data_IF_120655991123
#
_entry.id   IF_120655991123
#
_cell.length_a   1.000
_cell.length_b   1.000
_cell.length_c   1.000
_cell.angle_alpha   90.00
_cell.angle_beta   90.00
_cell.angle_gamma   90.00
#
_symmetry.space_group_name_H-M   'P 1'
#
loop_
_entity.id
_entity.type
_entity.pdbx_description
1 polymer ?
#
# COMPACT_ATOMS: atom_id res chain seq x y z
N UNK A 1 9.68 0.14 3.06
CA UNK A 1 8.53 0.78 2.38
C UNK A 1 8.99 0.92 0.83
N UNK A 2 10.02 -0.03 0.33
CA UNK A 2 9.81 -0.22 -1.42
C UNK A 2 9.11 -1.43 -1.92
N UNK A 3 9.01 -2.81 -0.80
CA UNK A 3 8.04 -3.41 -0.88
C UNK A 3 6.40 -2.88 -0.96
N UNK A 4 6.23 -1.57 0.24
CA UNK A 4 5.16 -0.99 0.15
C UNK A 4 4.57 -0.23 -0.97
N UNK A 5 5.17 0.47 -1.38
CA UNK A 5 5.55 1.38 -2.56
C UNK A 5 5.43 0.30 -3.81
N UNK A 6 6.30 -0.42 -4.42
CA UNK A 6 5.85 -1.50 -5.33
C UNK A 6 4.88 -2.29 -5.58
N UNK A 7 4.35 -2.73 -4.22
CA UNK A 7 2.86 -3.88 -4.41
C UNK A 7 1.61 -2.83 -4.25
N UNK A 8 1.85 -2.08 -3.74
CA UNK A 8 0.33 -0.74 -3.30
C UNK A 8 -0.71 -0.82 -5.00
N UNK A 9 -1.52 -0.86 -5.24
CA UNK A 9 -2.17 -0.81 -6.26
C UNK A 9 -2.09 1.07 -6.13
N UNK A 10 -2.84 1.28 -5.49
CA UNK A 10 -3.02 3.14 -5.45
C UNK A 10 -1.67 4.07 -5.96
N UNK A 11 -0.49 3.16 -5.53
CA UNK A 11 0.33 3.91 -6.18
C UNK A 11 0.74 2.94 -7.91
N UNK A 12 0.82 1.87 -8.02
CA UNK A 12 1.00 1.22 -9.10
C UNK A 12 -0.29 1.95 -10.38
N UNK A 13 -1.68 2.42 -9.66
CA UNK A 13 -2.11 2.92 -10.68
C UNK A 13 -1.79 3.98 -11.26
N UNK A 14 -0.68 5.02 -10.87
CA UNK A 14 -0.64 6.25 -10.95
C UNK A 14 0.66 6.05 -12.47
N UNK A 15 1.38 5.05 -12.37
CA UNK A 15 2.30 4.12 -13.18
C UNK A 15 1.41 4.11 -14.40
N UNK A 16 0.55 3.05 -14.35
CA UNK A 16 -0.49 2.67 -15.28
C UNK A 16 -1.27 3.57 -16.55
N UNK A 17 -1.38 4.69 -15.76
CA UNK A 17 -2.48 5.61 -16.22
C UNK A 17 -1.94 6.97 -17.63
N UNK A 18 -0.62 6.72 -17.63
CA UNK A 18 0.22 7.29 -18.14
C UNK A 18 0.65 6.28 -19.52
N UNK A 19 0.67 7.24 -20.74
CA UNK A 19 0.34 6.51 -22.38
C UNK A 19 1.59 6.01 -22.35
N UNK A 20 2.74 6.09 -21.95
CA UNK A 20 4.05 5.45 -22.31
C UNK A 20 4.82 5.14 -21.03
N UNK A 21 5.85 4.40 -21.54
CA UNK A 21 6.65 3.39 -20.56
C UNK A 21 7.71 4.87 -20.00
N UNK A 22 8.29 5.65 -21.19
CA UNK A 22 9.35 6.90 -20.47
C UNK A 22 8.32 7.56 -19.60
N UNK A 23 7.16 7.89 -19.86
CA UNK A 23 6.19 8.76 -19.26
C UNK A 23 6.09 8.07 -17.82
N UNK A 24 6.03 6.70 -17.60
CA UNK A 24 5.97 6.11 -16.30
C UNK A 24 7.13 6.38 -15.40
N UNK A 25 8.59 6.41 -16.32
CA UNK A 25 9.62 6.18 -15.69
C UNK A 25 9.96 7.79 -15.04
N UNK A 26 9.40 8.63 -16.03
CA UNK A 26 9.37 10.45 -15.56
C UNK A 26 8.47 10.30 -14.72
N UNK A 27 7.46 10.01 -14.19
CA UNK A 27 6.38 10.12 -12.91
C UNK A 27 7.48 9.17 -11.93
N UNK A 28 7.86 7.89 -11.79
CA UNK A 28 8.78 7.44 -10.59
C UNK A 28 9.81 8.41 -10.59
N UNK A 29 10.59 8.86 -11.18
CA UNK A 29 11.89 9.59 -10.60
C UNK A 29 10.94 10.94 -9.67
N UNK A 30 10.36 11.79 -10.20
CA UNK A 30 9.57 12.78 -9.41
C UNK A 30 8.72 12.50 -8.49
N UNK A 31 8.15 11.65 -8.66
CA UNK A 31 7.54 11.36 -7.35
C UNK A 31 8.42 10.63 -6.16
N UNK A 32 9.44 9.98 -6.46
CA UNK A 32 10.40 9.74 -5.67
C UNK A 32 11.45 11.06 -4.96
N UNK A 33 12.07 11.86 -6.23
CA UNK A 33 12.09 13.12 -5.49
C UNK A 33 11.59 13.78 -4.63
N UNK A 34 10.66 14.32 -5.17
CA UNK A 34 9.82 14.63 -3.92
C UNK A 34 9.03 14.38 -3.06
N UNK A 35 9.23 12.39 -2.87
CA UNK A 35 9.19 12.33 -1.69
C UNK A 35 10.33 12.40 -0.47
N UNK A 36 11.24 12.39 -1.45
CA UNK A 36 12.92 12.36 -0.61
C UNK A 36 12.78 13.74 0.14
N UNK A 37 11.99 15.06 -0.70
CA UNK A 37 12.35 16.12 -0.28
C UNK A 37 11.06 16.29 0.63
N UNK A 38 10.10 15.94 0.17
CA UNK A 38 9.07 15.67 1.68
C UNK A 38 9.38 15.16 2.97
N UNK A 39 10.34 14.26 2.62
CA UNK A 39 10.26 13.81 4.31
C UNK A 39 11.44 14.14 4.98
N UNK A 40 12.14 15.33 4.49
CA UNK A 40 13.05 16.29 4.89
C UNK A 40 12.27 17.43 5.23
N UNK A 41 11.77 17.71 4.86
CA UNK A 41 10.66 18.78 5.47
C UNK A 41 9.57 18.73 6.25
N UNK A 42 9.24 17.73 6.26
CA UNK A 42 7.97 17.01 7.41
C UNK A 42 8.74 16.47 8.29
N UNK A 43 10.29 16.10 8.72
CA UNK A 43 10.78 15.23 9.83
C UNK A 43 11.68 16.12 10.26
N UNK A 44 12.51 17.34 9.82
CA UNK A 44 13.47 17.84 10.18
C UNK A 44 12.49 18.74 11.71
N UNK A 45 11.68 19.45 11.16
CA UNK A 45 10.80 19.93 12.54
C UNK A 45 10.89 19.30 13.63
N UNK A 46 9.93 18.14 13.79
CA UNK A 46 9.69 17.51 14.91
C UNK A 46 11.11 16.94 15.51
N UNK A 47 12.03 16.80 14.86
CA UNK A 47 13.25 16.06 14.99
C UNK A 47 13.76 17.24 16.10
N UNK A 48 14.01 18.65 15.75
CA UNK A 48 14.61 19.86 16.24
C UNK A 48 14.04 19.76 17.78
N UNK A 49 12.65 19.73 17.23
CA UNK A 49 11.74 20.03 18.90
C UNK A 49 12.35 18.72 19.81
N UNK A 50 12.31 17.92 19.45
CA UNK A 50 12.75 16.53 20.53
C UNK A 50 14.33 16.75 20.88
N UNK A 51 14.93 16.97 20.22
CA UNK A 51 16.14 17.60 21.01
C UNK A 51 16.17 18.75 21.66
N UNK A 52 15.35 20.00 21.44
CA UNK A 52 14.78 21.15 22.22
C UNK A 52 14.43 20.16 23.93
N UNK A 53 13.12 19.61 23.95
CA UNK A 53 12.75 19.29 24.94
C UNK A 53 12.86 17.71 25.03
N UNK A 54 13.87 17.45 25.41
CA UNK A 54 14.06 15.50 25.88
C UNK A 54 13.18 14.91 26.50
N UNK A 55 12.16 15.58 27.09
CA UNK A 55 11.68 14.91 28.52
C UNK A 55 10.11 14.72 27.68
N UNK A 56 9.99 14.82 26.41
CA UNK A 56 8.63 14.42 25.58
C UNK A 56 8.52 13.12 25.83
N UNK A 57 7.54 12.82 26.50
CA UNK A 57 6.80 10.97 26.24
C UNK A 57 6.54 10.68 24.73
N UNK A 58 6.81 9.75 24.94
CA UNK A 58 6.33 8.71 23.54
C UNK A 58 5.23 9.64 22.70
N UNK A 59 4.24 9.47 23.45
CA UNK A 59 2.74 9.77 22.84
C UNK A 59 2.92 11.45 22.49
N UNK A 60 3.44 12.22 23.23
CA UNK A 60 3.72 14.04 22.94
C UNK A 60 4.56 13.67 22.49
N UNK A 61 5.76 13.13 21.79
CA UNK A 61 6.27 13.02 20.23
C UNK A 61 5.92 13.35 19.10
N UNK A 62 4.65 12.31 19.11
CA UNK A 62 3.69 12.50 17.86
C UNK A 62 3.05 13.39 17.76
N UNK A 63 2.91 14.50 18.74
CA UNK A 63 2.34 15.51 18.61
C UNK A 63 3.69 17.09 18.56
N UNK A 64 4.72 16.45 18.09
CA UNK A 64 5.92 17.30 18.50
C UNK A 64 6.06 18.09 17.30
N UNK A 65 5.67 17.91 16.02
CA UNK A 65 5.75 18.95 14.76
C UNK A 65 4.60 20.10 15.23
N UNK A 66 3.27 19.59 16.08
CA UNK A 66 2.48 20.69 15.87
C UNK A 66 2.68 21.58 17.54
N UNK A 67 3.20 20.91 18.32
CA UNK A 67 4.18 21.90 19.37
C UNK A 67 4.85 22.58 18.68
N UNK A 68 5.65 22.04 18.31
CA UNK A 68 6.90 23.62 17.35
C UNK A 68 6.14 24.26 16.85
N UNK A 69 4.86 23.99 15.91
CA UNK A 69 4.39 25.39 15.23
C UNK A 69 3.78 26.24 16.02
N UNK A 70 3.20 25.82 17.06
CA UNK A 70 2.48 26.42 18.52
C UNK A 70 3.21 27.23 18.83
N UNK A 71 4.82 27.30 18.72
CA UNK A 71 5.75 27.80 19.66
C UNK A 71 6.63 28.98 18.79
N UNK A 72 6.43 28.20 17.34
CA UNK A 72 6.97 29.48 16.12
C UNK A 72 6.57 30.24 15.55
N UNK A 73 5.19 29.78 15.19
CA UNK A 73 4.26 30.26 14.56
C UNK A 73 3.29 31.64 14.82
N UNK A 74 3.58 32.71 14.22
CA UNK A 74 1.98 33.59 15.06
C UNK A 74 0.84 33.09 14.77
N UNK A 75 0.07 33.39 15.33
CA UNK A 75 -1.67 32.75 15.75
C UNK A 75 -2.16 32.69 13.89
N UNK A 76 -1.94 33.79 12.91
CA UNK A 76 -2.50 33.46 11.62
C UNK A 76 -1.57 32.91 10.93
N UNK A 77 -0.56 32.30 10.72
CA UNK A 77 0.22 31.35 9.94
C UNK A 77 -0.24 29.41 10.59
N UNK A 78 -0.30 29.81 12.30
CA UNK A 78 -0.37 28.49 12.64
C UNK A 78 -1.83 28.48 12.44
N UNK A 79 -2.47 29.29 12.45
CA UNK A 79 -4.25 28.80 11.43
C UNK A 79 -3.90 28.31 10.16
N UNK A 80 -2.91 28.99 9.09
CA UNK A 80 -3.17 28.37 7.66
C UNK A 80 -2.36 27.56 7.36
N UNK A 81 -1.70 26.71 8.56
CA UNK A 81 -0.98 25.50 8.52
C UNK A 81 -1.61 24.27 9.03
N UNK A 82 -2.59 24.53 10.04
CA UNK A 82 -3.49 23.75 10.35
C UNK A 82 -4.68 23.40 9.75
N UNK A 83 -5.23 24.20 8.65
CA UNK A 83 -6.24 24.59 7.76
C UNK A 83 -5.24 23.47 6.51
N UNK A 84 -4.36 23.22 6.41
CA UNK A 84 -3.33 22.90 5.23
C UNK A 84 -3.07 21.14 5.34
N UNK A 85 -3.02 21.13 7.16
CA UNK A 85 -2.83 19.96 7.83
C UNK A 85 -4.32 19.13 7.52
N UNK A 86 -5.21 19.80 7.68
CA UNK A 86 -6.91 19.27 7.54
C UNK A 86 -7.01 18.52 6.14
N UNK A 87 -6.91 19.65 5.31
CA UNK A 87 -7.21 19.42 4.29
C UNK A 87 -6.35 18.41 3.21
N UNK A 88 -4.75 18.53 3.61
CA UNK A 88 -4.22 17.14 3.19
C UNK A 88 -4.53 15.97 3.69
N UNK A 89 -5.12 15.77 5.05
CA UNK A 89 -5.69 14.34 5.37
C UNK A 89 -6.90 14.37 4.79
N UNK A 90 -7.52 15.26 4.53
CA UNK A 90 -8.99 15.15 4.50
C UNK A 90 -8.81 14.70 2.56
N UNK A 91 -7.71 14.90 1.92
CA UNK A 91 -7.74 14.83 0.84
C UNK A 91 -7.29 13.07 0.62
N UNK A 92 -6.60 12.74 0.88
CA UNK A 92 -5.81 11.27 1.44
C UNK A 92 -6.67 10.00 1.81
N UNK A 93 -7.70 11.00 3.42
CA UNK A 93 -9.22 9.94 3.81
C UNK A 93 -9.64 9.70 2.41
N UNK A 94 -10.13 10.62 1.37
CA UNK A 94 -11.17 10.51 0.15
C UNK A 94 -11.14 9.87 -0.86
N UNK A 95 -9.92 9.58 -0.91
CA UNK A 95 -9.02 8.66 -2.22
C UNK A 95 -8.88 7.16 -1.50
N UNK A 96 -8.99 7.23 -0.68
CA UNK A 96 -8.63 5.90 0.57
C UNK A 96 -10.10 5.32 0.33
N UNK A 97 -10.92 6.50 0.68
CA UNK A 97 -12.26 5.76 0.94
C UNK A 97 -12.84 5.76 -0.43
N UNK A 98 -12.57 6.30 -1.56
CA UNK A 98 -12.96 5.93 -2.73
C UNK A 98 -12.60 4.60 -3.40
N UNK A 99 -11.33 4.33 -3.34
CA UNK A 99 -10.43 3.21 -3.79
C UNK A 99 -11.29 1.60 -3.26
N UNK A 100 -11.87 2.08 -1.87
CA UNK A 100 -11.86 1.26 -1.13
C UNK A 100 -13.97 0.53 -1.35
N UNK A 101 -14.48 1.35 -1.56
CA UNK A 101 -15.50 1.50 -1.91
C UNK A 101 -15.63 1.26 -3.44
N UNK A 102 -14.78 1.78 -4.15
CA UNK A 102 -14.90 0.91 -5.67
C UNK A 102 -14.25 -0.22 -5.35
N UNK A 103 -13.55 -0.83 -4.90
CA UNK A 103 -13.15 -2.28 -4.89
C UNK A 103 -14.23 -3.03 -4.05
N UNK A 104 -15.23 -2.56 -3.46
CA UNK A 104 -16.23 -3.14 -3.10
C UNK A 104 -17.58 -3.51 -4.05
N UNK A 105 -17.69 -2.00 -4.83
CA UNK A 105 -18.43 -1.93 -5.96
C UNK A 105 -18.41 -3.10 -7.21
N UNK A 106 -17.31 -2.75 -7.67
CA UNK A 106 -17.00 -3.61 -8.52
C UNK A 106 -16.19 -4.89 -8.29
N UNK A 107 -15.41 -4.98 -8.04
CA UNK A 107 -14.30 -6.49 -7.86
C UNK A 107 -15.83 -7.17 -6.73
N UNK A 108 -16.01 -6.83 -6.04
CA UNK A 108 -17.28 -7.87 -5.23
C UNK A 108 -18.63 -7.60 -5.60
N UNK A 109 -19.35 -6.48 -5.28
CA UNK A 109 -21.00 -6.54 -5.95
C UNK A 109 -21.27 -7.10 -7.13
N UNK A 110 -20.52 -6.40 -8.18
CA UNK A 110 -20.98 -6.23 -9.24
C UNK A 110 -20.70 -7.53 -9.55
N UNK A 111 -19.63 -7.98 -9.56
CA UNK A 111 -19.10 -9.80 -9.83
C UNK A 111 -20.16 -10.66 -9.03
N UNK A 112 -20.74 -10.64 -7.90
CA UNK A 112 -22.02 -11.47 -7.34
C UNK A 112 -23.16 -11.51 -8.03
N UNK A 113 -23.63 -9.76 -8.35
CA UNK A 113 -24.78 -9.40 -9.04
C UNK A 113 -24.15 -9.24 -10.36
N UNK A 114 -24.02 -9.32 -11.72
CA UNK A 114 -23.57 -8.85 -12.95
C UNK A 114 -24.54 -8.00 -14.01
N UNK A 115 -26.35 -8.43 -13.52
CA UNK A 115 -26.86 -7.22 -13.87
C UNK A 115 -27.91 -6.70 -13.09
N UNK A 116 -26.82 -6.03 -11.92
CA UNK A 116 -27.35 -4.70 -11.46
C UNK A 116 -27.36 -3.10 -12.11
N UNK A 117 -27.89 -3.12 -12.12
CA UNK A 117 -27.95 -1.70 -12.84
C UNK A 117 -27.04 -0.93 -12.16
N UNK A 118 -26.74 0.60 -12.73
CA UNK A 118 -25.77 1.42 -12.75
C UNK A 118 -26.47 2.24 -11.40
N UNK A 119 -27.64 2.63 -10.97
CA UNK A 119 -28.35 3.15 -9.78
C UNK A 119 -28.23 2.43 -8.74
N UNK A 120 -28.33 1.10 -8.81
CA UNK A 120 -27.79 0.20 -7.77
C UNK A 120 -26.68 0.29 -7.37
N UNK A 121 -25.48 -0.10 -8.49
CA UNK A 121 -23.72 0.09 -8.11
C UNK A 121 -23.44 1.37 -7.48
N UNK A 122 -24.05 2.77 -7.84
CA UNK A 122 -24.06 3.80 -7.11
C UNK A 122 -24.85 4.12 -5.67
N UNK A 123 -26.07 3.31 -5.55
CA UNK A 123 -26.20 3.18 -3.66
C UNK A 123 -25.40 2.45 -3.11
N UNK A 124 -24.27 0.90 -3.57
CA UNK A 124 -23.88 0.60 -2.87
C UNK A 124 -22.41 1.33 -2.93
N UNK A 125 -21.85 2.05 -3.69
CA UNK A 125 -20.62 2.92 -3.26
C UNK A 125 -20.84 4.01 -2.74
N UNK A 126 -22.41 4.60 -2.54
CA UNK A 126 -22.22 5.50 -1.28
C UNK A 126 -22.32 4.94 0.29
N UNK A 127 -22.71 3.68 0.13
CA UNK A 127 -23.08 2.94 1.17
C UNK A 127 -21.88 2.56 1.82
N UNK A 128 -21.28 1.94 1.07
CA UNK A 128 -19.76 1.22 1.51
C UNK A 128 -18.86 2.56 1.94
N UNK A 129 -18.79 3.72 1.23
CA UNK A 129 -18.07 5.00 1.93
C UNK A 129 -18.47 5.87 2.91
N UNK A 130 -19.84 5.82 3.31
CA UNK A 130 -20.35 5.79 5.04
C UNK A 130 -19.53 4.95 5.91
N UNK A 131 -20.20 3.49 5.65
CA UNK A 131 -19.70 2.33 6.25
C UNK A 131 -18.02 2.56 6.63
N UNK A 132 -17.30 2.38 5.66
CA UNK A 132 -15.54 2.79 5.83
C UNK A 132 -15.26 4.06 6.35
N UNK A 133 -16.10 4.91 5.91
CA UNK A 133 -15.80 6.21 6.73
C UNK A 133 -16.50 6.29 8.63
N UNK A 134 -17.00 5.76 8.66
CA UNK A 134 -17.55 5.53 9.86
C UNK A 134 -17.12 4.30 11.13
N UNK A 135 -15.95 3.31 10.47
CA UNK A 135 -15.25 2.77 10.93
C UNK A 135 -14.00 3.15 11.07
N UNK A 136 -13.68 4.37 10.22
CA UNK A 136 -12.20 4.72 10.06
C UNK A 136 -12.56 6.32 11.49
N UNK A 137 -13.51 6.63 11.59
CA UNK A 137 -13.96 7.10 12.86
C UNK A 137 -13.53 6.20 14.09
N UNK A 138 -14.18 5.16 13.96
CA UNK A 138 -14.31 4.49 15.73
C UNK A 138 -12.69 4.06 15.51
N UNK A 139 -11.90 3.64 14.67
CA UNK A 139 -10.97 3.21 14.74
C UNK A 139 -9.64 4.93 15.03
N UNK A 140 -9.94 5.79 14.62
CA UNK A 140 -9.42 6.94 15.16
C UNK A 140 -9.72 7.11 16.71
N UNK A 141 -10.75 7.10 17.29
CA UNK A 141 -11.24 6.78 18.53
C UNK A 141 -10.86 5.96 19.49
N UNK A 142 -10.08 4.79 19.00
CA UNK A 142 -9.75 3.55 19.32
C UNK A 142 -7.73 3.79 19.65
N UNK A 143 -7.21 4.19 18.70
CA UNK A 143 -6.23 4.92 18.94
C UNK A 143 -5.37 5.38 19.79
N UNK A 144 -5.63 6.28 20.68
CA UNK A 144 -5.22 6.33 21.74
C UNK A 144 -5.16 5.32 23.13
N UNK A 145 -6.21 4.50 22.78
CA UNK A 145 -6.14 3.00 23.88
C UNK A 145 -5.05 2.16 23.51
N UNK A 146 -5.17 2.35 22.42
CA UNK A 146 -3.79 1.40 21.67
C UNK A 146 -2.53 1.88 21.52
N UNK A 147 -1.78 2.70 22.68
CA UNK A 147 -1.10 3.30 22.68
C UNK A 147 -0.34 3.99 21.31
N UNK A 148 -0.75 5.02 21.09
CA UNK A 148 -0.72 5.64 19.73
C UNK A 148 -0.69 5.41 18.21
N UNK A 149 -0.92 6.33 17.93
CA UNK A 149 -0.68 6.30 15.85
C UNK A 149 0.56 5.32 15.46
N UNK A 150 1.71 5.23 16.01
CA UNK A 150 2.83 4.96 15.81
C UNK A 150 2.85 3.37 16.17
N UNK A 151 2.47 2.97 16.79
CA UNK A 151 2.49 1.56 17.93
C UNK A 151 1.38 0.79 16.73
N UNK A 152 0.11 1.60 16.57
CA UNK A 152 -0.69 1.06 15.57
C UNK A 152 -0.91 0.68 13.91
N UNK A 153 0.36 1.81 13.52
CA UNK A 153 0.72 1.79 12.19
C UNK A 153 2.13 0.52 11.86
N UNK A 154 2.88 0.61 12.91
CA UNK A 154 4.11 -0.04 12.91
C UNK A 154 3.26 -1.89 13.02
N UNK A 155 2.11 -2.14 13.77
CA UNK A 155 1.70 -3.35 13.88
C UNK A 155 0.88 -3.59 13.01
N UNK A 156 -0.04 -3.02 12.66
CA UNK A 156 -1.15 -3.23 11.26
C UNK A 156 0.47 -4.06 10.32
N UNK A 157 1.62 -2.46 10.20
CA UNK A 157 2.36 -2.73 8.44
C UNK A 157 3.42 -4.21 8.66
N UNK A 158 3.90 -4.12 9.61
CA UNK A 158 4.00 -5.87 10.43
C UNK A 158 3.26 -6.66 10.39
N UNK A 159 2.15 -7.09 10.12
CA UNK A 159 1.19 -7.85 10.30
C UNK A 159 0.75 -8.06 8.65
N UNK A 160 0.95 -6.88 7.71
CA UNK A 160 -0.27 -7.25 6.50
C UNK A 160 0.75 -6.91 5.34
N UNK A 161 2.03 -5.74 5.73
CA UNK A 161 2.41 -5.14 4.88
C UNK A 161 3.50 -6.35 3.80
N UNK A 162 4.22 -6.61 4.09
CA UNK A 162 5.05 -8.03 3.67
C UNK A 162 4.29 -8.79 3.16
N UNK A 163 2.84 -9.52 3.71
CA UNK A 163 2.07 -10.72 3.01
C UNK A 163 1.27 -10.29 2.43
N UNK A 164 0.84 -8.77 2.05
CA UNK A 164 -0.08 -8.26 1.01
C UNK A 164 0.76 -8.20 -0.24
N UNK A 165 1.51 -7.08 0.11
CA UNK A 165 2.49 -6.38 -0.92
C UNK A 165 3.60 -7.48 -2.15
N UNK A 166 4.43 -7.85 -1.46
CA UNK A 166 5.57 -9.38 -1.38
C UNK A 166 4.98 -10.17 -2.84
N UNK A 167 3.90 -11.01 -2.17
CA UNK A 167 3.75 -12.00 -3.48
C UNK A 167 3.21 -11.50 -4.50
N UNK A 168 2.87 -10.15 -4.48
CA UNK A 168 2.15 -9.70 -6.14
C UNK A 168 3.76 -9.09 -6.77
N UNK A 169 4.87 -8.48 -5.91
CA UNK A 169 6.20 -7.29 -6.61
C UNK A 169 6.45 -9.00 -6.92
N UNK A 170 6.31 -10.54 -6.41
CA UNK A 170 6.95 -11.57 -6.72
C UNK A 170 6.34 -12.06 -7.71
N UNK A 171 5.71 -11.98 -8.65
CA UNK A 171 4.81 -12.44 -9.63
C UNK A 171 5.47 -11.78 -11.10
N UNK A 172 6.11 -10.61 -10.35
CA UNK A 172 6.70 -10.09 -11.93
C UNK A 172 8.07 -10.73 -12.24
N UNK A 173 8.73 -11.19 -11.36
CA UNK A 173 10.07 -12.13 -11.52
C UNK A 173 10.03 -13.61 -11.53
N UNK A 174 8.69 -14.05 -11.15
CA UNK A 174 8.38 -15.21 -10.97
C UNK A 174 7.53 -15.92 -12.50
N UNK A 175 7.98 -16.75 -13.24
CA UNK A 175 6.99 -17.54 -14.10
C UNK A 175 6.19 -18.34 -13.46
N UNK A 176 5.75 -18.57 -12.45
CA UNK A 176 5.19 -20.08 -11.88
C UNK A 176 4.14 -19.36 -10.94
N UNK A 177 4.26 -18.30 -10.10
CA UNK A 177 3.67 -18.11 -9.11
C UNK A 177 2.42 -17.06 -9.10
N UNK A 178 2.13 -16.84 -10.51
CA UNK A 178 0.81 -15.57 -10.62
C UNK A 178 -0.23 -16.04 -10.05
N UNK A 179 -0.85 -17.44 -10.26
CA UNK A 179 -1.69 -17.94 -9.87
C UNK A 179 -2.26 -18.05 -8.29
N UNK A 180 -0.86 -18.91 -7.90
CA UNK A 180 -0.88 -19.03 -6.44
C UNK A 180 -0.34 -18.27 -5.62
N UNK A 181 -0.03 -17.01 -6.15
CA UNK A 181 0.06 -15.60 -5.24
C UNK A 181 -0.85 -15.40 -4.28
N UNK A 182 -2.37 -15.85 -4.26
CA UNK A 182 -3.57 -15.55 -3.20
C UNK A 182 -3.09 -16.64 -2.33
N UNK A 183 -3.01 -17.58 -2.43
CA UNK A 183 -2.70 -19.07 -1.54
C UNK A 183 -1.38 -18.83 -0.70
N UNK A 184 -0.40 -18.04 -1.17
CA UNK A 184 0.54 -17.77 -0.58
C UNK A 184 0.17 -16.55 0.10
N UNK A 185 0.01 -15.09 -0.27
CA UNK A 185 -0.63 -14.13 0.83
C UNK A 185 -1.53 -14.79 1.67
N UNK A 186 -2.70 -15.76 1.25
CA UNK A 186 -3.30 -15.49 2.08
C UNK A 186 -2.48 -16.93 3.32
N UNK A 187 -1.67 -17.72 3.31
CA UNK A 187 -0.79 -18.25 3.98
C UNK A 187 0.22 -17.62 4.93
N UNK A 188 0.61 -16.89 4.12
CA UNK A 188 1.88 -15.53 5.13
C UNK A 188 0.85 -15.50 6.15
N UNK A 189 0.06 -14.46 5.42
CA UNK A 189 -1.19 -13.40 6.51
C UNK A 189 -1.37 -14.16 7.43
N UNK A 190 -2.10 -15.50 7.42
CA UNK A 190 -2.31 -16.18 8.59
C UNK A 190 -1.28 -16.98 9.48
N UNK A 191 -0.01 -16.99 8.96
CA UNK A 191 1.09 -17.43 10.15
C UNK A 191 1.08 -16.23 10.95
N UNK A 192 1.18 -14.71 10.25
CA UNK A 192 1.57 -13.63 10.73
C UNK A 192 1.22 -13.39 12.12
N UNK A 193 -0.69 -13.41 11.36
CA UNK A 193 -1.55 -13.36 12.34
C UNK A 193 -1.34 -14.56 13.51
N UNK A 194 -0.87 -15.81 13.39
CA UNK A 194 -0.57 -16.78 14.23
C UNK A 194 0.54 -16.02 15.49
N UNK A 195 1.56 -15.89 15.03
CA UNK A 195 2.60 -15.35 15.37
C UNK A 195 1.90 -14.29 16.31
N UNK A 196 1.23 -13.46 15.72
CA UNK A 196 0.96 -11.65 16.76
C UNK A 196 0.08 -12.49 17.75
N UNK A 197 -0.50 -13.07 17.75
CA UNK A 197 -1.89 -13.17 18.72
C UNK A 197 -2.24 -14.67 19.27
N UNK A 198 -1.37 -15.63 18.69
CA UNK A 198 -1.21 -16.84 19.38
C UNK A 198 -0.28 -17.43 20.25
N UNK A 199 0.87 -16.70 19.66
CA UNK A 199 1.86 -17.09 20.96
C UNK A 199 2.18 -16.02 21.64
N UNK A 200 1.68 -15.02 21.96
CA UNK A 200 1.90 -14.65 22.93
C UNK A 200 0.83 -15.07 24.25
N UNK A 201 0.09 -15.54 23.82
CA UNK A 201 -1.09 -16.58 25.08
C UNK A 201 -0.07 -18.34 25.14
N UNK A 202 0.75 -18.52 24.78
CA UNK A 202 1.76 -19.20 25.04
C UNK A 202 2.95 -19.19 25.75
N UNK A 203 2.94 -17.60 26.45
CA UNK A 203 4.26 -17.06 27.40
C UNK A 203 5.29 -16.68 26.23
N UNK A 204 5.35 -16.75 25.02
CA UNK A 204 6.57 -16.38 23.68
C UNK A 204 5.84 -14.73 23.28
N UNK A 205 6.25 -13.61 24.20
CA UNK A 205 5.95 -12.50 23.68
C UNK A 205 7.23 -11.66 22.71
N UNK A 206 6.72 -11.31 21.80
CA UNK A 206 7.80 -11.00 20.55
C UNK A 206 8.02 -9.72 20.98
N UNK A 207 9.44 -8.92 20.91
CA UNK A 207 9.78 -7.64 21.09
C UNK A 207 9.44 -6.92 19.35
N UNK A 208 9.62 -5.52 19.55
CA UNK A 208 8.81 -5.18 18.12
C UNK A 208 10.01 -5.28 16.70
N UNK A 209 11.02 -5.29 17.67
CA UNK A 209 12.09 -6.03 16.13
C UNK A 209 11.61 -7.10 15.79
N UNK A 210 11.48 -7.95 16.31
CA UNK A 210 11.19 -9.35 16.55
C UNK A 210 9.89 -9.46 15.51
N UNK A 211 8.56 -9.11 15.74
CA UNK A 211 7.31 -9.06 15.41
C UNK A 211 7.87 -8.53 13.91
N UNK A 212 8.93 -7.98 13.42
CA UNK A 212 9.37 -6.88 12.18
C UNK A 212 10.02 -7.58 11.37
N UNK A 213 10.70 -8.85 12.09
CA UNK A 213 11.88 -9.53 11.59
C UNK A 213 10.86 -10.71 10.63
N UNK A 214 10.21 -11.51 11.57
CA UNK A 214 8.95 -12.24 11.28
C UNK A 214 8.06 -12.13 10.82
N UNK A 215 7.43 -10.98 10.45
CA UNK A 215 6.64 -10.10 9.59
C UNK A 215 7.67 -10.24 8.17
N UNK A 216 8.59 -9.89 7.98
CA UNK A 216 9.59 -10.29 6.52
C UNK A 216 9.32 -11.22 6.19
N UNK A 217 10.41 -12.32 7.17
CA UNK A 217 10.67 -13.58 7.28
C UNK A 217 10.16 -14.41 6.82
N UNK A 218 9.20 -14.85 7.30
CA UNK A 218 8.04 -15.74 7.07
C UNK A 218 7.61 -15.26 5.59
N UNK A 219 6.83 -14.70 5.10
CA UNK A 219 6.26 -14.72 3.62
C UNK A 219 7.62 -14.72 2.77
N UNK A 220 8.75 -14.25 3.23
CA UNK A 220 10.03 -14.54 1.98
C UNK A 220 10.37 -16.09 1.85
N UNK A 221 10.28 -16.66 2.92
CA UNK A 221 10.43 -18.46 2.96
C UNK A 221 9.51 -18.83 2.77
N UNK A 222 7.80 -18.06 2.37
CA UNK A 222 7.12 -19.06 1.90
C UNK A 222 6.61 -18.64 0.56
N UNK A 223 7.45 -17.65 -0.28
CA UNK A 223 7.43 -17.47 -1.63
C UNK A 223 8.75 -18.07 -2.14
N UNK A 224 9.88 -18.57 -1.17
CA UNK A 224 10.90 -19.16 -1.95
C UNK A 224 10.56 -20.68 -1.87
N UNK A 225 9.73 -21.31 -0.56
CA UNK A 225 9.05 -22.34 -0.85
C UNK A 225 8.40 -22.94 -1.47
N UNK A 226 7.65 -22.13 -1.82
CA UNK A 226 6.34 -22.25 -2.65
C UNK A 226 7.05 -22.19 -4.23
N UNK A 227 7.95 -21.20 -4.62
CA UNK A 227 9.05 -21.22 -5.98
C UNK A 227 9.86 -22.37 -6.30
N UNK A 228 10.38 -22.79 -4.96
CA UNK A 228 10.85 -24.14 -5.09
C UNK A 228 10.48 -25.56 -4.87
N UNK A 229 9.24 -25.65 -4.61
CA UNK A 229 8.37 -26.70 -5.11
C UNK A 229 7.56 -26.72 -6.60
N UNK A 230 6.89 -25.69 -7.23
CA UNK A 230 6.83 -25.42 -8.67
C UNK A 230 8.13 -26.08 -9.37
N UNK A 231 9.20 -25.11 -8.62
CA UNK A 231 10.12 -25.45 -9.77
C UNK A 231 10.37 -27.09 -9.76
N UNK A 232 10.39 -27.90 -8.82
CA UNK A 232 10.70 -28.96 -8.87
C UNK A 232 9.32 -30.24 -9.41
N UNK A 233 8.38 -29.97 -9.44
CA UNK A 233 6.97 -29.93 -10.11
C UNK A 233 6.65 -29.75 -11.71
N UNK A 234 8.19 -29.14 -12.42
CA UNK A 234 8.23 -28.25 -13.27
C UNK A 234 6.87 -27.59 -13.92
N UNK A 235 5.99 -26.87 -12.97
CA UNK A 235 4.93 -26.64 -13.29
C UNK A 235 5.07 -24.84 -13.68
N UNK A 236 4.49 -24.09 -14.64
CA UNK A 236 4.76 -22.86 -15.47
C UNK A 236 3.42 -22.51 -15.16
N UNK A 237 3.24 -20.93 -14.74
CA UNK A 237 1.46 -20.94 -14.77
C UNK A 237 0.97 -20.51 -16.04
N UNK A 238 -0.17 -20.49 -16.09
CA UNK A 238 -1.00 -20.51 -17.43
C UNK A 238 -1.48 -19.31 -17.45
N UNK A 239 -1.80 -17.99 -16.76
CA UNK A 239 -1.74 -17.03 -17.24
C UNK A 239 -0.01 -16.28 -17.47
N UNK A 240 0.93 -16.79 -17.25
CA UNK A 240 2.20 -16.65 -17.73
C UNK A 240 2.52 -16.54 -19.12
N UNK A 241 1.77 -17.89 -19.62
CA UNK A 241 2.03 -18.39 -20.92
C UNK A 241 1.36 -17.38 -21.48
N UNK A 242 0.17 -17.21 -21.41
CA UNK A 242 -0.83 -16.60 -22.21
C UNK A 242 -0.61 -14.79 -22.28
N UNK A 243 0.36 -14.19 -21.00
CA UNK A 243 0.48 -13.09 -21.24
C UNK A 243 1.86 -13.01 -21.96
N UNK A 244 2.75 -14.16 -22.67
CA UNK A 244 3.82 -14.03 -23.45
C UNK A 244 3.43 -14.39 -24.63
N UNK A 245 2.39 -15.05 -25.10
CA UNK A 245 1.71 -14.90 -25.79
C UNK A 245 0.78 -13.09 -26.69
N UNK A 246 0.39 -13.60 -25.61
CA UNK A 246 -0.27 -11.20 -25.82
C UNK A 246 1.10 -10.48 -25.94
N UNK A 247 1.96 -10.64 -25.66
CA UNK A 247 3.01 -9.86 -25.69
C UNK A 247 3.68 -10.28 -26.66
N UNK A 248 4.22 -11.23 -27.64
CA UNK A 248 4.39 -11.38 -29.19
C UNK A 248 3.30 -11.10 -29.75
N UNK A 249 2.21 -11.30 -29.63
CA UNK A 249 1.09 -10.92 -30.63
C UNK A 249 1.01 -8.68 -30.73
N UNK A 250 1.26 -8.44 -29.76
CA UNK A 250 1.47 -6.96 -30.06
C UNK A 250 2.88 -6.56 -30.35
N UNK A 251 3.91 -7.26 -30.19
CA UNK A 251 4.98 -6.80 -30.37
C UNK A 251 5.11 -7.45 -31.95
N UNK A 252 4.31 -8.06 -32.86
CA UNK A 252 4.20 -8.30 -33.77
C UNK A 252 3.24 -6.91 -34.78
N UNK A 253 2.21 -6.87 -34.06
CA UNK A 253 1.81 -5.44 -34.21
C UNK A 253 2.23 -4.35 -34.26
N UNK A 254 3.49 -3.91 -33.51
CA UNK A 254 4.23 -2.72 -33.48
C UNK A 254 5.28 -2.65 -34.43
N UNK A 255 5.67 -3.76 -34.91
CA UNK A 255 6.90 -4.30 -35.94
C UNK A 255 6.10 -4.29 -37.00
N UNK A 256 4.88 -4.57 -37.82
CA UNK A 256 3.91 -4.73 -38.88
C UNK A 256 3.65 -2.67 -39.03
N UNK A 257 3.29 -2.00 -38.14
CA UNK A 257 2.99 -0.69 -38.32
C UNK A 257 4.28 0.44 -38.64
N UNK A 258 5.25 -0.13 -37.94
CA UNK A 258 6.60 0.17 -38.20
C UNK A 258 7.02 0.06 -39.75
N UNK A 259 6.83 -1.25 -40.44
CA UNK A 259 7.03 -1.03 -41.72
C UNK A 259 6.07 -0.32 -42.81
N UNK A 260 4.88 -0.09 -42.16
CA UNK A 260 4.08 0.49 -42.78
C UNK A 260 4.28 2.28 -42.64
N UNK A 261 4.95 3.05 -41.84
CA UNK A 261 4.84 3.95 -41.46
C UNK A 261 6.46 4.01 -42.21
N UNK A 262 7.10 3.81 -43.21
CA UNK A 262 8.20 4.06 -43.79
C UNK A 262 8.04 5.37 -43.98
N UNK A 263 9.57 5.93 -43.56
CA UNK A 263 9.80 7.56 -43.81
C UNK A 263 9.76 7.80 -45.38
N UNK A 264 8.15 8.48 -45.77
CA UNK A 264 8.02 9.64 -47.11
C UNK A 264 6.96 8.95 -47.63
N UNK A 265 6.28 9.96 -48.09
CA UNK A 265 6.24 10.54 -49.81
C UNK A 265 7.05 11.81 -49.46
#
# INVERSE_FOLDING_TARGET
NAIFLGGNWAYVQRYASVNSQSSARKVGFLFGGLYVVSAVLWMLPPMIYRIVNPSLSTIDAEGAYLMMCKEVLPAGLLGLMLSGMVFATASSLNATLNISSGVVTNDIFKRLFPQSSDKTLMRVARISTIIFGLLAIIVALLIPLMGGIVNVVISVAALTGVPLYLPIIWTLFSKRQTEYSVITTLVSLGANAFFKFITPLWGFGFNRAEEMIVGVAFPVFCLIAFELYYKLNHKISHRYVEYQEWEKENNCIKETDVMHTGPFP
#
